data_IF_382889513694
#
_entry.id   IF_382889513694
#
_cell.length_a   1.000
_cell.length_b   1.000
_cell.length_c   1.000
_cell.angle_alpha   90.00
_cell.angle_beta   90.00
_cell.angle_gamma   90.00
#
_symmetry.space_group_name_H-M   'P 1'
#
loop_
_entity.id
_entity.type
_entity.pdbx_description
1 polymer ?
#
# COMPACT_ATOMS: atom_id res chain seq x y z
N UNK A 1 -17.79 4.98 13.31
CA UNK A 1 -16.58 5.66 12.60
C UNK A 1 -16.25 6.82 11.73
N UNK A 2 -15.32 7.68 12.13
CA UNK A 2 -15.80 8.96 11.58
C UNK A 2 -14.63 9.19 10.21
N UNK A 3 -14.21 9.74 9.12
CA UNK A 3 -13.39 9.87 8.03
C UNK A 3 -12.15 9.72 8.40
N UNK A 4 -11.45 10.41 9.49
CA UNK A 4 -10.57 10.31 10.61
C UNK A 4 -9.96 8.92 10.85
N UNK A 5 -10.75 7.85 11.15
CA UNK A 5 -10.66 6.92 12.30
C UNK A 5 -9.99 6.49 10.95
N UNK A 6 -10.29 5.92 9.66
CA UNK A 6 -9.38 5.46 8.50
C UNK A 6 -8.08 5.69 8.68
N UNK A 7 -7.75 7.16 8.52
CA UNK A 7 -6.37 7.73 8.40
C UNK A 7 -5.50 7.62 9.28
N UNK A 8 -5.77 7.62 10.79
CA UNK A 8 -5.41 7.31 11.96
C UNK A 8 -4.75 6.27 11.71
N UNK A 9 -5.95 5.37 11.57
CA UNK A 9 -5.29 3.14 11.59
C UNK A 9 -4.31 3.28 10.76
N UNK A 10 -4.10 3.38 9.68
CA UNK A 10 -3.38 3.61 8.25
C UNK A 10 -2.05 4.17 8.50
N UNK A 11 -2.22 5.63 9.11
CA UNK A 11 -1.30 6.14 8.68
C UNK A 11 -0.01 5.59 10.16
N UNK A 12 -0.80 4.78 11.45
CA UNK A 12 -0.32 4.15 12.45
C UNK A 12 0.12 3.12 12.04
N UNK A 13 -0.14 2.21 11.09
CA UNK A 13 0.51 0.74 10.85
C UNK A 13 1.60 1.23 9.54
N UNK A 14 1.10 2.45 9.03
CA UNK A 14 2.58 2.49 7.90
C UNK A 14 3.62 2.84 8.86
N UNK A 15 3.12 3.91 9.71
CA UNK A 15 4.74 4.46 10.64
C UNK A 15 5.59 3.61 11.07
N UNK A 16 4.72 2.63 11.73
CA UNK A 16 5.43 1.18 12.00
C UNK A 16 5.94 0.31 11.27
N UNK A 17 5.56 0.22 9.94
CA UNK A 17 6.20 -0.71 9.07
C UNK A 17 7.27 0.08 8.13
N UNK A 18 7.20 1.43 8.51
CA UNK A 18 8.13 2.04 7.94
C UNK A 18 9.31 2.15 8.66
N UNK A 19 9.39 2.31 10.04
CA UNK A 19 10.39 2.18 11.20
C UNK A 19 11.04 1.09 11.11
N UNK A 20 10.01 -0.29 11.04
CA UNK A 20 10.56 -1.50 10.65
C UNK A 20 11.67 -2.01 9.31
N UNK A 21 11.09 -1.12 8.13
CA UNK A 21 11.26 -0.80 7.42
C UNK A 21 12.97 -0.45 7.13
N UNK A 22 13.77 0.20 7.86
CA UNK A 22 15.00 0.54 8.04
C UNK A 22 15.92 -0.66 8.32
N UNK A 23 15.46 -2.18 8.44
CA UNK A 23 16.10 -3.13 8.62
C UNK A 23 15.53 -3.94 7.83
N UNK A 24 14.24 -4.35 7.12
CA UNK A 24 13.91 -5.36 6.61
C UNK A 24 12.47 -5.00 6.00
N UNK A 25 12.44 -3.78 4.74
CA UNK A 25 10.82 -3.57 4.14
C UNK A 25 9.74 -4.33 4.63
N UNK A 26 8.37 -3.81 4.23
CA UNK A 26 7.48 -5.03 4.39
C UNK A 26 6.58 -4.02 3.27
N UNK A 27 5.32 -4.66 3.20
CA UNK A 27 4.08 -4.42 2.42
C UNK A 27 3.01 -4.09 3.31
N UNK A 28 1.96 -3.16 2.94
CA UNK A 28 0.96 -3.10 3.50
C UNK A 28 -0.31 -2.65 2.47
N UNK A 29 -1.14 -3.33 2.51
CA UNK A 29 -2.30 -3.18 1.89
C UNK A 29 -3.90 -2.65 2.84
N UNK A 30 -4.19 -1.19 1.32
CA UNK A 30 -5.16 -0.66 1.88
C UNK A 30 -6.35 -1.11 1.53
N UNK A 31 -7.10 -1.56 2.18
CA UNK A 31 -8.86 -2.38 1.15
C UNK A 31 -9.74 -1.02 1.00
N UNK A 32 -10.25 -1.00 -0.25
CA UNK A 32 -11.09 -0.21 -0.54
C UNK A 32 -12.24 -0.18 -0.96
N UNK A 33 -13.60 0.82 -0.95
CA UNK A 33 -15.07 0.13 -1.58
C UNK A 33 -15.40 0.96 -2.53
N UNK A 34 -15.88 1.33 -3.44
CA UNK A 34 -16.16 2.76 -3.44
C UNK A 34 -17.71 3.04 -3.07
N UNK A 35 -18.80 2.46 -2.53
CA UNK A 35 -19.72 2.45 -1.86
C UNK A 35 -19.21 3.09 -0.55
N UNK A 36 -18.27 2.56 -0.02
CA UNK A 36 -17.96 3.46 1.03
C UNK A 36 -17.04 4.59 1.03
N UNK A 37 -15.68 4.12 0.81
CA UNK A 37 -14.63 5.64 0.40
C UNK A 37 -15.03 6.70 -0.49
N UNK A 38 -16.04 6.34 -1.29
CA UNK A 38 -16.38 7.45 -2.34
C UNK A 38 -17.30 8.41 -1.83
N UNK A 39 -18.31 8.50 -0.13
CA UNK A 39 -18.70 9.06 0.56
C UNK A 39 -18.12 10.54 1.13
N UNK A 40 -18.64 11.47 0.91
CA UNK A 40 -18.26 12.75 1.03
C UNK A 40 -17.31 12.91 2.33
N UNK A 41 -18.34 12.30 3.39
CA UNK A 41 -17.97 12.13 4.61
C UNK A 41 -17.07 11.21 5.31
N UNK A 42 -16.25 10.76 3.98
CA UNK A 42 -14.99 9.50 4.25
C UNK A 42 -13.95 9.82 3.15
N UNK A 43 -13.93 10.35 2.48
CA UNK A 43 -13.27 10.71 1.03
C UNK A 43 -11.91 11.45 1.53
N UNK A 44 -11.83 12.32 2.60
CA UNK A 44 -10.63 12.63 3.15
C UNK A 44 -9.98 12.11 4.18
N UNK A 45 -10.54 11.23 4.64
CA UNK A 45 -9.64 10.36 5.21
C UNK A 45 -8.55 9.66 4.22
N UNK A 46 -8.99 9.17 3.38
CA UNK A 46 -8.10 8.54 2.05
C UNK A 46 -7.00 9.73 1.75
N UNK A 47 -7.65 10.45 1.29
CA UNK A 47 -6.83 11.89 0.79
C UNK A 47 -5.46 12.41 1.94
N UNK A 48 -5.93 12.24 3.27
CA UNK A 48 -4.57 12.38 4.56
C UNK A 48 -3.78 11.28 4.11
N UNK A 49 -4.47 9.71 4.23
CA UNK A 49 -3.12 9.05 4.17
C UNK A 49 -2.06 9.17 3.17
N UNK A 50 -2.93 9.50 1.31
CA UNK A 50 -1.89 9.14 0.76
C UNK A 50 -0.84 10.71 0.69
N UNK A 51 -1.54 11.75 1.28
CA UNK A 51 -0.70 13.12 1.74
C UNK A 51 0.36 12.37 2.74
N UNK A 52 0.68 11.72 3.64
CA UNK A 52 1.42 11.47 4.65
C UNK A 52 1.98 10.46 4.29
N UNK A 53 1.90 9.28 3.46
CA UNK A 53 3.12 8.72 2.98
C UNK A 53 3.45 8.94 1.56
N UNK A 54 3.25 9.73 1.09
CA UNK A 54 4.06 10.62 -0.31
C UNK A 54 5.05 11.73 0.09
N UNK A 55 4.46 12.21 1.50
CA UNK A 55 5.73 13.08 2.03
C UNK A 55 6.56 12.67 2.74
N UNK A 56 6.55 11.18 3.34
CA UNK A 56 7.25 10.29 3.83
C UNK A 56 8.70 10.07 2.90
N UNK A 57 8.39 9.80 1.46
CA UNK A 57 9.35 9.78 0.45
C UNK A 57 9.46 8.01 -0.21
N UNK A 58 10.20 7.67 0.30
CA UNK A 58 10.71 6.44 -0.17
C UNK A 58 9.74 5.21 -0.09
N UNK A 59 8.31 5.52 -0.80
CA UNK A 59 7.32 4.42 -0.76
C UNK A 59 7.16 4.13 -1.98
N UNK A 60 6.96 2.60 -2.18
CA UNK A 60 6.83 2.08 -3.45
C UNK A 60 5.28 1.98 -3.81
N UNK A 61 4.33 2.87 -4.42
CA UNK A 61 2.68 2.71 -4.56
C UNK A 61 2.66 1.81 -5.86
N UNK A 62 2.48 0.51 -5.48
CA UNK A 62 2.81 -0.53 -6.21
C UNK A 62 1.11 -1.41 -6.82
N UNK A 63 1.04 -1.78 -8.06
CA UNK A 63 -0.12 -2.71 -8.33
C UNK A 63 0.20 -4.17 -7.75
N UNK A 64 -0.76 -4.73 -7.25
CA UNK A 64 -0.55 -6.37 -6.50
C UNK A 64 0.51 -6.82 -7.90
N UNK A 65 0.07 -6.99 -9.60
CA UNK A 65 1.38 -7.79 -10.33
C UNK A 65 2.73 -7.44 -10.52
N UNK A 66 3.04 -5.83 -10.13
CA UNK A 66 4.13 -5.31 -10.04
C UNK A 66 4.93 -5.87 -8.91
N UNK A 67 3.92 -5.90 -7.67
CA UNK A 67 4.56 -6.52 -6.16
C UNK A 67 5.20 -7.95 -6.79
N UNK A 68 4.57 -9.50 -7.08
CA UNK A 68 4.46 -10.20 -7.75
C UNK A 68 5.59 -10.60 -8.43
N UNK A 69 5.94 -9.72 -9.89
CA UNK A 69 7.07 -9.91 -10.83
C UNK A 69 8.15 -9.05 -9.95
N UNK A 70 7.98 -8.12 -9.00
CA UNK A 70 9.75 -7.84 -8.02
C UNK A 70 9.83 -9.28 -7.08
N UNK A 71 8.92 -9.89 -6.49
CA UNK A 71 9.07 -10.79 -5.72
C UNK A 71 9.80 -12.18 -6.79
N UNK A 72 9.11 -12.71 -7.96
CA UNK A 72 9.72 -13.77 -8.87
C UNK A 72 11.24 -13.23 -9.05
N UNK A 73 11.18 -12.11 -9.58
CA UNK A 73 12.68 -11.65 -10.15
C UNK A 73 13.52 -12.04 -8.89
N UNK A 74 13.51 -11.74 -7.38
CA UNK A 74 14.36 -11.78 -6.38
C UNK A 74 14.29 -13.19 -5.98
N UNK A 75 13.79 -13.76 -5.97
CA UNK A 75 13.67 -15.41 -6.47
C UNK A 75 14.36 -16.36 -7.21
N UNK A 76 15.05 -15.18 -8.10
CA UNK A 76 15.48 -16.45 -9.22
C UNK A 76 13.84 -17.11 -10.31
N UNK A 77 12.60 -16.88 -9.94
CA UNK A 77 11.85 -17.15 -10.88
C UNK A 77 11.77 -17.14 -11.62
N UNK A 78 11.50 -17.46 -13.41
CA UNK A 78 11.32 -17.07 -14.54
C UNK A 78 10.14 -15.76 -14.50
N UNK A 79 10.00 -14.91 -15.93
CA UNK A 79 8.95 -14.37 -16.04
C UNK A 79 7.34 -14.85 -15.62
N UNK A 80 6.22 -14.53 -15.24
CA UNK A 80 5.13 -14.95 -15.60
C UNK A 80 4.69 -15.09 -17.07
N UNK A 81 3.85 -16.49 -17.46
CA UNK A 81 3.90 -16.04 -18.77
C UNK A 81 5.09 -16.98 -19.75
N UNK A 82 6.26 -16.79 -19.55
CA UNK A 82 7.33 -17.68 -20.02
C UNK A 82 7.15 -19.40 -20.39
N UNK A 83 6.11 -20.09 -19.80
CA UNK A 83 6.13 -21.42 -19.96
C UNK A 83 4.16 -21.48 -21.15
N UNK A 84 4.47 -20.98 -21.77
CA UNK A 84 2.94 -21.44 -22.71
C UNK A 84 3.91 -21.77 -24.09
N UNK A 85 4.59 -23.38 -24.17
CA UNK A 85 4.23 -23.83 -24.98
C UNK A 85 3.22 -24.64 -25.51
#
# INVERSE_FOLDING_TARGET
MFADDLSRYCIDAFDQLWTEGAKAPKMMSVGLHLRIIGRPARIGGLEKLLYHMKNKGEVWFARRDQIAHQWRKLSGLPPYGSEID
#
